data_IF_381445943045
#
_entry.id   IF_381445943045
#
_cell.length_a   1.000
_cell.length_b   1.000
_cell.length_c   1.000
_cell.angle_alpha   90.00
_cell.angle_beta   90.00
_cell.angle_gamma   90.00
#
_symmetry.space_group_name_H-M   'P 1'
#
loop_
_entity.id
_entity.type
_entity.pdbx_description
1 polymer ?
#
# COMPACT_ATOMS: atom_id res chain seq x y z
N UNK A 1 14.56 -1.10 -3.15
CA UNK A 1 13.48 -0.24 -3.25
C UNK A 1 13.40 -0.30 -4.70
N UNK A 2 12.36 -0.32 -5.85
CA UNK A 2 11.79 -0.38 -7.07
C UNK A 2 12.28 1.03 -7.51
N UNK A 3 11.95 2.62 -6.36
CA UNK A 3 12.25 3.21 -7.19
C UNK A 3 13.50 4.02 -6.87
N UNK A 4 14.46 3.60 -6.22
CA UNK A 4 16.32 3.66 -6.16
C UNK A 4 16.33 3.40 -7.16
N UNK A 5 16.03 2.06 -8.04
CA UNK A 5 16.77 1.06 -8.83
C UNK A 5 15.82 1.96 -10.23
N UNK A 6 15.05 2.13 -10.54
CA UNK A 6 14.19 2.71 -11.42
C UNK A 6 13.88 1.60 -12.75
N UNK A 7 13.71 0.30 -12.20
CA UNK A 7 13.30 -0.76 -13.09
C UNK A 7 11.92 -1.57 -12.42
N UNK A 8 11.52 -2.12 -13.13
CA UNK A 8 10.34 -3.22 -12.87
C UNK A 8 10.94 -4.33 -11.78
N UNK A 9 10.30 -4.20 -10.82
CA UNK A 9 11.22 -5.11 -9.96
C UNK A 9 9.98 -6.47 -9.35
N UNK A 10 10.00 -7.51 -8.49
CA UNK A 10 9.11 -8.32 -7.79
C UNK A 10 8.63 -7.80 -6.60
N UNK A 11 9.20 -6.83 -6.06
CA UNK A 11 8.85 -5.59 -4.99
C UNK A 11 7.51 -5.17 -4.90
N UNK A 12 7.02 -5.11 -3.81
CA UNK A 12 5.69 -4.80 -3.46
C UNK A 12 5.40 -3.10 -3.96
N UNK A 13 4.79 -2.90 -4.27
CA UNK A 13 4.72 -0.89 -4.41
C UNK A 13 3.88 -0.57 -3.74
N UNK A 14 4.03 0.59 -2.76
CA UNK A 14 3.25 1.28 -1.49
C UNK A 14 1.49 1.31 -2.31
N UNK A 15 0.70 1.21 -1.52
CA UNK A 15 -0.58 1.70 -1.61
C UNK A 15 -1.04 2.19 -0.82
N UNK A 16 -2.07 3.51 -0.59
CA UNK A 16 -2.71 4.02 0.90
C UNK A 16 -3.85 4.46 0.29
N UNK A 17 -4.76 4.11 1.22
CA UNK A 17 -6.52 3.90 0.33
C UNK A 17 -7.32 4.69 1.90
N UNK A 18 -8.15 5.52 1.36
CA UNK A 18 -8.44 6.33 1.74
C UNK A 18 -9.92 6.32 2.14
N UNK A 19 -10.82 5.92 3.23
CA UNK A 19 -12.61 5.69 3.12
C UNK A 19 -13.01 6.90 4.02
N UNK A 20 -14.04 7.11 3.99
CA UNK A 20 -15.12 8.20 5.07
C UNK A 20 -15.18 6.73 5.95
N UNK A 21 -15.19 6.91 7.05
CA UNK A 21 -15.36 6.23 8.37
C UNK A 21 -14.27 4.94 9.00
N UNK A 22 -13.44 4.82 8.02
CA UNK A 22 -12.35 3.71 8.20
C UNK A 22 -11.67 4.37 9.14
N UNK A 23 -10.96 4.50 10.31
CA UNK A 23 -9.45 4.81 11.09
C UNK A 23 -8.62 4.36 10.39
N UNK A 24 -7.68 5.88 10.36
CA UNK A 24 -6.66 5.41 9.75
C UNK A 24 -5.16 4.73 10.81
N UNK A 25 -4.19 4.20 10.06
CA UNK A 25 -3.05 3.36 10.22
C UNK A 25 -2.33 4.68 11.02
N UNK A 26 -1.29 4.21 11.83
CA UNK A 26 0.22 4.76 12.18
C UNK A 26 0.83 5.13 11.33
N UNK A 27 0.63 4.99 10.21
CA UNK A 27 1.70 5.10 8.99
C UNK A 27 1.63 6.97 8.56
N UNK A 28 2.25 7.91 9.23
CA UNK A 28 2.46 8.98 8.59
C UNK A 28 2.87 9.66 6.96
N UNK A 29 3.59 8.25 6.86
CA UNK A 29 4.53 8.73 5.57
C UNK A 29 4.66 8.10 4.34
N UNK A 30 4.58 8.45 3.20
CA UNK A 30 4.03 7.16 1.79
C UNK A 30 5.58 7.32 1.20
N UNK A 31 6.14 5.73 1.58
CA UNK A 31 7.45 5.50 1.10
C UNK A 31 7.62 4.18 1.04
N UNK A 32 8.49 3.28 0.51
CA UNK A 32 8.60 2.18 0.24
C UNK A 32 9.20 1.13 1.29
N UNK A 33 9.22 1.57 2.47
CA UNK A 33 9.64 1.51 4.08
C UNK A 33 8.42 1.89 4.87
N UNK A 34 7.81 2.96 4.90
CA UNK A 34 6.82 2.94 5.66
C UNK A 34 5.42 2.31 5.28
N UNK A 35 5.45 1.85 4.11
CA UNK A 35 3.88 1.31 3.43
C UNK A 35 4.64 -0.26 4.38
N UNK A 36 5.02 -1.06 4.45
CA UNK A 36 5.48 -2.43 5.53
C UNK A 36 5.00 -2.24 6.29
N UNK A 37 4.66 -0.97 7.29
CA UNK A 37 4.06 -0.85 8.64
C UNK A 37 2.13 -0.95 8.62
N UNK A 38 1.94 -0.48 7.09
CA UNK A 38 0.68 0.07 6.86
C UNK A 38 -0.44 -1.21 7.24
N UNK A 39 -1.64 -0.89 7.66
CA UNK A 39 -2.95 -1.99 7.80
C UNK A 39 -3.23 -2.83 6.96
N UNK A 40 -3.10 -1.84 5.65
CA UNK A 40 -3.52 -2.93 4.59
C UNK A 40 -2.84 -4.05 3.88
N UNK A 41 -1.78 -4.40 4.32
CA UNK A 41 -0.53 -5.59 4.58
C UNK A 41 0.11 -5.92 2.89
N UNK A 42 0.08 -6.79 2.50
CA UNK A 42 0.55 -7.22 1.30
C UNK A 42 -0.67 -7.73 0.79
N UNK A 43 -0.96 -6.78 -0.44
CA UNK A 43 -2.30 -7.20 -1.52
C UNK A 43 -2.00 -7.68 -2.18
N UNK A 44 -2.49 -8.48 -3.04
CA UNK A 44 -2.61 -9.38 -4.06
C UNK A 44 -3.36 -9.52 -5.15
N UNK A 45 -3.39 -9.97 -6.48
CA UNK A 45 -4.31 -9.77 -7.13
C UNK A 45 -5.59 -8.98 -7.16
N UNK A 46 -6.60 -9.50 -7.02
CA UNK A 46 -8.11 -8.57 -7.17
C UNK A 46 -7.71 -7.29 -5.65
N UNK A 47 -7.20 -8.11 -4.85
CA UNK A 47 -7.23 -7.76 -3.34
C UNK A 47 -7.80 -6.24 -3.08
N UNK A 48 -7.06 -5.10 -3.89
CA UNK A 48 -7.11 -3.86 -3.99
C UNK A 48 -8.56 -3.51 -4.32
N UNK A 49 -8.87 -4.00 -5.55
CA UNK A 49 -10.61 -3.00 -6.13
C UNK A 49 -11.41 -4.02 -4.74
N UNK A 50 -11.13 -5.53 -4.48
CA UNK A 50 -11.89 -5.72 -3.80
C UNK A 50 -12.11 -5.01 -2.24
N UNK A 51 -11.18 -4.30 -1.60
CA UNK A 51 -11.53 -3.56 -1.03
C UNK A 51 -11.81 -1.89 -1.29
N UNK A 52 -11.92 -1.52 -2.78
CA UNK A 52 -12.36 0.08 -3.17
C UNK A 52 -13.74 -0.19 -3.78
N UNK A 53 -14.05 -1.36 -3.49
CA UNK A 53 -15.57 -1.32 -4.00
C UNK A 53 -16.42 -2.26 -3.40
N UNK A 54 -16.10 -2.43 -1.94
CA UNK A 54 -17.65 -2.59 -0.85
C UNK A 54 -18.03 -1.33 -0.68
#
# INVERSE_FOLDING_TARGET
MPLALGKHTRTPVPVAVYQPGVEPDDVETFDESAARRGALGALKGSALMDLLLK
#
